data_IF_513428828436
#
_entry.id   IF_513428828436
#
_cell.length_a   1.000
_cell.length_b   1.000
_cell.length_c   1.000
_cell.angle_alpha   90.00
_cell.angle_beta   90.00
_cell.angle_gamma   90.00
#
_symmetry.space_group_name_H-M   'P 1'
#
loop_
_entity.id
_entity.type
_entity.pdbx_description
1 polymer ?
#
# COMPACT_ATOMS: atom_id res chain seq x y z
N UNK A 1 24.13 3.53 -46.86
CA UNK A 1 24.68 4.72 -45.65
C UNK A 1 23.87 4.09 -44.48
N UNK A 2 24.44 3.10 -43.40
CA UNK A 2 23.46 2.80 -42.62
C UNK A 2 23.74 3.53 -41.17
N UNK A 3 23.18 3.99 -40.70
CA UNK A 3 23.07 4.22 -39.20
C UNK A 3 22.44 3.30 -38.52
N UNK A 4 23.37 2.77 -37.51
CA UNK A 4 23.09 1.57 -36.17
C UNK A 4 22.49 2.55 -35.10
N UNK A 5 21.40 1.27 -34.68
CA UNK A 5 20.29 1.43 -33.12
C UNK A 5 21.32 0.81 -32.64
N UNK A 6 21.94 1.65 -31.27
CA UNK A 6 22.38 1.05 -30.20
C UNK A 6 21.20 0.08 -29.45
N UNK A 7 20.73 -0.68 -28.90
CA UNK A 7 20.01 -1.56 -28.12
C UNK A 7 21.15 -1.40 -26.99
N UNK A 8 20.94 -1.34 -25.97
CA UNK A 8 21.34 -0.84 -24.72
C UNK A 8 21.25 -2.36 -23.80
N UNK A 9 21.95 -3.71 -24.20
CA UNK A 9 21.33 -5.11 -23.30
C UNK A 9 22.08 -4.64 -21.60
N UNK A 10 21.38 -5.00 -20.72
CA UNK A 10 21.64 -5.29 -19.40
C UNK A 10 21.96 -6.26 -19.30
N UNK A 11 23.43 -6.33 -18.81
CA UNK A 11 23.86 -7.79 -18.56
C UNK A 11 23.99 -8.29 -16.84
N UNK A 12 23.38 -8.85 -16.66
CA UNK A 12 23.52 -9.30 -15.21
C UNK A 12 25.01 -10.48 -15.22
N UNK A 13 25.69 -10.04 -14.14
CA UNK A 13 26.90 -11.11 -13.48
C UNK A 13 26.08 -11.92 -12.72
N UNK A 14 26.32 -13.23 -13.19
CA UNK A 14 25.86 -14.42 -12.67
C UNK A 14 27.32 -14.55 -11.66
N UNK A 15 27.04 -15.07 -10.68
CA UNK A 15 27.82 -15.53 -9.75
C UNK A 15 27.60 -17.01 -9.42
N UNK A 16 27.89 -17.62 -9.75
CA UNK A 16 27.97 -19.88 -9.12
C UNK A 16 29.40 -19.70 -8.60
N UNK A 17 29.18 -20.42 -7.06
CA UNK A 17 30.44 -21.06 -6.95
C UNK A 17 30.46 -22.17 -6.93
N UNK A 18 31.91 -22.54 -6.91
CA UNK A 18 31.95 -24.23 -7.38
C UNK A 18 31.56 -25.32 -6.43
N UNK A 19 31.19 -26.56 -7.42
CA UNK A 19 30.83 -27.55 -6.69
C UNK A 19 32.14 -28.66 -6.54
N UNK A 20 32.13 -29.17 -5.52
CA UNK A 20 32.75 -30.51 -5.03
C UNK A 20 31.79 -31.17 -3.45
N UNK A 21 32.17 -32.53 -3.75
CA UNK A 21 31.00 -34.11 -3.71
C UNK A 21 30.58 -34.31 -3.39
N UNK A 22 29.50 -34.68 -3.00
CA UNK A 22 28.31 -35.68 -2.35
C UNK A 22 28.73 -36.61 -1.45
N UNK A 23 28.19 -36.73 -0.07
CA UNK A 23 28.07 -38.00 0.27
C UNK A 23 26.54 -37.64 1.16
N UNK A 24 25.60 -39.04 1.06
CA UNK A 24 24.15 -38.66 1.24
C UNK A 24 24.24 -40.36 2.24
N UNK A 25 23.78 -41.08 2.90
CA UNK A 25 23.11 -39.94 4.58
C UNK A 25 23.19 -41.09 5.76
N UNK A 26 22.67 -40.15 7.26
CA UNK A 26 22.10 -41.27 7.80
C UNK A 26 21.15 -40.81 8.67
N UNK A 27 19.56 -41.28 8.65
CA UNK A 27 18.83 -40.87 9.44
C UNK A 27 19.30 -41.65 10.70
N UNK A 28 18.46 -40.76 11.73
CA UNK A 28 18.14 -41.19 12.98
C UNK A 28 16.95 -40.00 13.45
N UNK A 29 16.10 -40.23 13.77
CA UNK A 29 14.96 -40.01 14.30
C UNK A 29 14.74 -40.42 15.66
N UNK A 30 14.93 -39.73 16.44
CA UNK A 30 14.69 -39.78 18.13
C UNK A 30 13.67 -38.32 18.81
N UNK A 31 12.53 -39.33 19.12
CA UNK A 31 11.50 -38.77 19.88
C UNK A 31 12.18 -38.28 21.25
N UNK A 32 11.99 -37.07 21.88
CA UNK A 32 11.38 -37.02 23.26
C UNK A 32 10.73 -35.79 24.07
N UNK A 33 9.50 -36.21 24.48
CA UNK A 33 9.01 -35.31 25.78
C UNK A 33 9.61 -34.09 26.66
N UNK A 34 8.92 -32.87 26.54
CA UNK A 34 8.94 -32.51 27.99
C UNK A 34 9.60 -31.44 28.96
N UNK A 35 9.22 -30.99 29.46
CA UNK A 35 9.66 -30.06 30.94
C UNK A 35 10.18 -28.99 31.55
N UNK A 36 9.82 -27.74 31.94
CA UNK A 36 9.77 -27.50 33.23
C UNK A 36 10.88 -26.59 33.49
N UNK A 37 11.08 -25.26 32.92
CA UNK A 37 11.30 -23.93 34.54
C UNK A 37 12.05 -24.23 35.02
N UNK A 38 12.62 -22.63 35.42
CA UNK A 38 13.60 -22.54 36.85
C UNK A 38 14.54 -21.02 36.65
N UNK A 39 14.66 -20.10 36.49
CA UNK A 39 14.93 -19.16 37.11
C UNK A 39 16.32 -18.60 37.23
N UNK A 40 17.01 -17.26 36.87
CA UNK A 40 17.37 -16.71 38.28
C UNK A 40 18.46 -15.64 37.62
N UNK A 41 18.63 -14.63 38.21
CA UNK A 41 19.86 -13.55 38.65
C UNK A 41 20.27 -13.04 37.34
N UNK A 42 19.84 -11.91 37.70
CA UNK A 42 20.16 -10.73 37.93
C UNK A 42 21.92 -10.87 38.39
N UNK A 43 23.29 -10.66 37.39
CA UNK A 43 24.61 -10.25 37.97
C UNK A 43 24.76 -9.17 37.08
N UNK A 44 25.33 -8.13 38.06
CA UNK A 44 26.11 -7.10 37.63
C UNK A 44 27.85 -7.45 37.57
N UNK A 45 28.31 -7.18 36.66
CA UNK A 45 30.29 -7.28 36.92
C UNK A 45 30.67 -6.05 36.26
N UNK A 46 30.78 -5.31 36.37
CA UNK A 46 32.12 -4.22 35.70
C UNK A 46 33.27 -4.98 35.68
N UNK A 47 33.93 -4.23 34.33
CA UNK A 47 35.31 -4.51 34.15
C UNK A 47 36.24 -5.89 34.26
N UNK A 48 36.72 -6.15 32.94
CA UNK A 48 38.06 -6.06 32.35
C UNK A 48 38.48 -5.44 30.92
N UNK A 49 39.90 -4.62 30.59
CA UNK A 49 40.66 -5.16 29.76
C UNK A 49 40.54 -4.53 28.24
N UNK A 50 40.53 -3.31 27.74
CA UNK A 50 41.25 -2.93 27.20
C UNK A 50 41.77 -3.39 25.57
N UNK A 51 41.80 -3.16 24.81
CA UNK A 51 42.75 -2.83 23.80
C UNK A 51 42.87 -3.43 22.17
N UNK A 52 41.81 -3.39 21.45
CA UNK A 52 42.70 -3.55 20.22
C UNK A 52 42.10 -2.71 19.27
N UNK A 53 42.73 -1.33 18.81
CA UNK A 53 42.28 -0.60 18.05
C UNK A 53 42.48 -1.59 16.58
N UNK A 54 41.01 -0.96 15.51
CA UNK A 54 41.45 -1.53 14.22
C UNK A 54 40.56 -0.38 13.40
N UNK A 55 41.28 0.89 13.05
CA UNK A 55 40.88 1.70 12.11
C UNK A 55 40.75 1.07 10.50
N UNK A 56 39.63 1.21 10.09
CA UNK A 56 38.66 1.36 9.02
C UNK A 56 38.69 2.45 8.37
N UNK A 57 39.42 2.78 7.52
CA UNK A 57 38.53 3.98 6.28
C UNK A 57 38.42 3.50 5.47
N UNK A 58 36.67 3.29 5.40
CA UNK A 58 36.01 2.97 4.65
C UNK A 58 35.80 4.64 3.56
N UNK A 59 36.27 4.73 2.12
CA UNK A 59 36.33 5.58 1.90
C UNK A 59 34.71 5.40 0.78
N UNK A 60 33.94 6.68 1.31
CA UNK A 60 32.40 6.88 0.41
C UNK A 60 32.95 7.19 -0.94
N UNK A 61 32.78 6.95 -1.96
CA UNK A 61 32.32 7.46 -3.31
C UNK A 61 31.29 7.79 -3.21
N UNK A 62 31.48 9.69 -2.98
CA UNK A 62 30.48 10.24 -3.42
C UNK A 62 29.88 10.99 -4.70
N UNK A 63 29.09 10.38 -5.48
CA UNK A 63 29.14 10.51 -6.82
C UNK A 63 27.68 11.92 -6.90
N UNK A 64 28.86 13.37 -7.07
CA UNK A 64 28.32 14.08 -7.27
C UNK A 64 27.80 14.89 -8.93
N UNK A 65 26.48 14.30 -9.39
CA UNK A 65 25.54 14.94 -10.15
C UNK A 65 25.63 16.43 -9.90
N UNK A 66 26.63 17.31 -10.50
CA UNK A 66 26.32 18.95 -11.53
C UNK A 66 25.49 18.39 -12.65
N UNK A 67 24.47 18.45 -12.62
CA UNK A 67 23.89 19.30 -13.73
C UNK A 67 23.56 20.87 -13.76
N UNK A 68 24.46 21.36 -14.64
CA UNK A 68 24.21 22.79 -15.36
C UNK A 68 23.03 23.35 -15.39
N UNK A 69 21.88 23.94 -15.28
CA UNK A 69 21.15 25.29 -15.55
C UNK A 69 21.32 26.13 -14.71
N UNK A 70 22.22 26.92 -14.87
CA UNK A 70 22.31 28.42 -14.10
C UNK A 70 21.11 29.45 -14.77
N UNK A 71 19.85 29.45 -13.66
CA UNK A 71 18.99 30.08 -13.89
C UNK A 71 18.65 30.95 -13.04
N UNK A 72 18.80 31.60 -12.34
CA UNK A 72 18.95 32.60 -10.87
C UNK A 72 16.87 32.50 -11.08
N UNK A 73 16.09 31.87 -10.19
CA UNK A 73 14.87 32.10 -10.46
C UNK A 73 14.80 33.33 -9.14
N UNK A 74 13.93 34.49 -10.44
CA UNK A 74 13.83 35.79 -9.09
C UNK A 74 12.82 35.24 -8.47
N UNK A 75 12.74 35.59 -6.76
CA UNK A 75 11.77 35.32 -5.95
C UNK A 75 10.49 35.60 -6.04
N UNK A 76 10.09 36.27 -7.07
CA UNK A 76 9.08 36.88 -7.61
C UNK A 76 8.38 36.08 -8.47
N UNK A 77 8.71 34.82 -9.22
CA UNK A 77 8.28 34.60 -10.52
C UNK A 77 7.94 32.51 -9.74
N UNK A 78 8.85 32.54 -9.01
CA UNK A 78 8.54 31.07 -8.53
C UNK A 78 7.54 31.05 -7.83
N UNK A 79 7.45 32.04 -6.61
CA UNK A 79 5.66 31.63 -5.82
C UNK A 79 4.30 31.84 -6.53
N UNK A 80 4.35 32.52 -7.70
CA UNK A 80 3.46 32.80 -8.36
C UNK A 80 3.17 31.73 -9.41
N UNK A 81 4.21 30.69 -9.97
CA UNK A 81 3.84 29.55 -10.54
C UNK A 81 3.65 28.20 -9.64
N UNK A 82 4.07 28.16 -8.24
CA UNK A 82 3.72 27.03 -7.54
C UNK A 82 2.38 27.08 -7.25
N UNK A 83 1.84 28.51 -6.75
CA UNK A 83 0.56 28.79 -6.54
C UNK A 83 -0.25 28.41 -7.45
N UNK A 84 -0.23 28.50 -8.73
CA UNK A 84 -0.96 28.28 -9.75
C UNK A 84 -1.18 27.03 -10.33
N UNK A 85 -0.33 25.90 -9.87
CA UNK A 85 -0.56 24.70 -9.69
C UNK A 85 -1.46 23.68 -8.79
N UNK A 86 -1.44 24.52 -7.45
CA UNK A 86 -2.03 23.37 -6.34
C UNK A 86 -3.58 23.74 -6.53
N UNK A 87 -4.27 24.90 -7.25
CA UNK A 87 -5.63 25.10 -6.89
C UNK A 87 -6.33 24.51 -8.33
N UNK A 88 -5.40 24.32 -9.36
CA UNK A 88 -5.84 23.49 -11.19
C UNK A 88 -6.21 22.37 -10.64
N UNK A 89 -5.12 21.33 -10.02
CA UNK A 89 -5.17 19.93 -9.69
C UNK A 89 -6.26 19.75 -8.26
N UNK A 90 -6.31 20.77 -7.45
CA UNK A 90 -7.71 20.71 -6.63
C UNK A 90 -9.01 20.84 -7.33
N UNK A 91 -9.48 21.64 -7.94
CA UNK A 91 -10.63 21.78 -8.96
C UNK A 91 -10.56 20.60 -9.79
N UNK A 92 -9.87 19.88 -10.40
CA UNK A 92 -10.13 18.42 -11.38
C UNK A 92 -10.59 17.62 -10.33
N UNK A 93 -10.33 17.90 -9.61
CA UNK A 93 -10.22 16.13 -8.25
C UNK A 93 -11.94 16.41 -7.90
N UNK A 94 -12.11 17.76 -7.15
CA UNK A 94 -13.23 17.99 -7.03
C UNK A 94 -14.22 17.78 -8.21
N UNK A 95 -14.36 18.35 -9.55
CA UNK A 95 -14.62 17.72 -10.59
C UNK A 95 -14.79 16.39 -10.73
N UNK A 96 -13.90 15.58 -10.55
CA UNK A 96 -13.64 13.98 -10.96
C UNK A 96 -14.56 13.24 -9.96
N UNK A 97 -14.94 13.54 -8.84
CA UNK A 97 -15.38 13.39 -7.80
C UNK A 97 -16.67 13.63 -7.77
N UNK A 98 -16.97 14.92 -7.95
CA UNK A 98 -18.23 15.12 -8.47
C UNK A 98 -19.29 14.07 -9.45
N UNK A 99 -18.67 13.92 -11.02
CA UNK A 99 -18.44 13.32 -11.67
C UNK A 99 -18.68 11.88 -11.17
N UNK A 100 -18.19 11.40 -10.07
CA UNK A 100 -18.05 10.03 -10.35
C UNK A 100 -19.35 9.38 -9.17
N UNK A 101 -19.40 10.67 -8.21
CA UNK A 101 -20.72 10.39 -7.39
C UNK A 101 -22.63 10.17 -8.40
N UNK A 102 -22.40 11.45 -9.51
CA UNK A 102 -23.17 11.27 -10.21
C UNK A 102 -23.23 10.31 -11.18
N UNK A 103 -22.25 9.30 -11.46
CA UNK A 103 -22.28 8.59 -12.02
C UNK A 103 -22.91 7.17 -11.15
N UNK A 104 -21.77 7.04 -9.79
CA UNK A 104 -22.66 5.95 -8.81
C UNK A 104 -24.08 6.30 -8.54
N UNK A 105 -24.75 7.33 -8.72
CA UNK A 105 -26.32 7.39 -8.12
C UNK A 105 -27.26 7.15 -9.42
N UNK A 106 -26.88 7.94 -10.34
CA UNK A 106 -27.69 8.10 -11.98
C UNK A 106 -27.21 7.12 -13.03
N UNK A 107 -25.94 6.28 -13.29
CA UNK A 107 -25.48 5.76 -13.89
C UNK A 107 -25.40 4.78 -14.10
N UNK A 108 -24.80 4.39 -12.92
CA UNK A 108 -24.26 2.49 -12.91
C UNK A 108 -25.85 1.54 -12.98
N UNK A 109 -25.13 0.60 -13.67
CA UNK A 109 -26.30 -0.79 -13.34
C UNK A 109 -27.01 -0.63 -11.89
N UNK A 110 -28.45 -0.75 -12.36
CA UNK A 110 -29.05 -1.30 -11.30
C UNK A 110 -30.43 -1.79 -11.61
N UNK A 111 -29.95 -3.29 -12.05
CA UNK A 111 -30.95 -4.18 -12.74
C UNK A 111 -31.64 -5.13 -11.78
N UNK A 112 -30.37 -5.66 -11.03
CA UNK A 112 -30.48 -6.49 -9.52
C UNK A 112 -30.61 -6.04 -7.73
N UNK A 113 -31.17 -5.15 -7.69
CA UNK A 113 -31.25 -4.28 -6.59
C UNK A 113 -31.37 -5.31 -5.09
N UNK A 114 -32.48 -6.52 -5.44
CA UNK A 114 -32.59 -6.90 -4.40
C UNK A 114 -31.14 -8.16 -4.28
N UNK A 115 -30.91 -8.28 -5.14
CA UNK A 115 -29.57 -9.35 -4.61
C UNK A 115 -28.23 -8.50 -4.20
N UNK A 116 -28.24 -7.36 -4.99
CA UNK A 116 -27.09 -6.60 -3.88
C UNK A 116 -27.49 -6.48 -2.82
N UNK A 117 -28.87 -5.94 -2.24
CA UNK A 117 -28.90 -6.21 -0.49
C UNK A 117 -28.56 -7.72 0.05
N UNK A 118 -28.94 -8.97 -0.79
CA UNK A 118 -28.26 -10.22 0.02
C UNK A 118 -27.03 -10.17 -0.51
N UNK A 119 -26.68 -10.24 -1.44
CA UNK A 119 -24.67 -10.43 -1.18
C UNK A 119 -24.33 -9.42 -0.06
N UNK A 120 -24.72 -7.92 -0.10
CA UNK A 120 -24.12 -7.05 1.17
C UNK A 120 -24.76 -7.94 2.43
N UNK A 121 -25.55 -8.45 2.86
CA UNK A 121 -25.64 -9.22 3.92
C UNK A 121 -24.92 -10.30 3.75
N UNK A 122 -24.55 -10.76 3.11
CA UNK A 122 -23.72 -12.33 2.89
C UNK A 122 -22.25 -11.70 3.48
N UNK A 123 -21.80 -11.01 2.27
CA UNK A 123 -20.46 -10.50 2.57
C UNK A 123 -20.16 -9.69 4.45
N UNK A 124 -21.11 -8.90 4.80
CA UNK A 124 -21.16 -8.50 5.99
C UNK A 124 -21.08 -9.88 7.30
N UNK A 125 -21.63 -11.04 7.01
CA UNK A 125 -21.80 -12.24 8.10
C UNK A 125 -23.24 -12.07 8.40
N UNK A 126 -24.09 -10.76 8.27
CA UNK A 126 -25.48 -10.89 8.84
C UNK A 126 -26.43 -11.96 8.54
N UNK A 127 -26.29 -12.62 6.97
CA UNK A 127 -26.92 -13.76 7.07
C UNK A 127 -25.65 -15.11 6.80
N UNK A 128 -26.55 -15.72 7.75
CA UNK A 128 -26.00 -17.52 8.04
C UNK A 128 -25.66 -18.43 6.92
N UNK A 129 -25.40 -19.62 7.16
CA UNK A 129 -25.60 -20.18 6.24
C UNK A 129 -26.33 -20.72 5.12
N UNK A 130 -26.80 -20.35 4.22
CA UNK A 130 -27.93 -20.69 3.40
C UNK A 130 -27.74 -21.56 2.48
N UNK A 131 -26.40 -22.54 2.08
CA UNK A 131 -25.93 -23.48 1.47
C UNK A 131 -25.76 -22.53 0.27
N UNK A 132 -25.81 -21.31 -0.14
CA UNK A 132 -25.38 -20.22 -1.23
C UNK A 132 -23.93 -20.05 -1.27
N UNK A 133 -23.03 -20.61 -2.24
CA UNK A 133 -21.74 -20.58 -2.96
C UNK A 133 -21.28 -19.11 -3.16
N UNK A 134 -20.76 -18.05 -2.50
CA UNK A 134 -20.29 -16.96 -3.07
C UNK A 134 -19.53 -16.74 -4.45
N UNK A 135 -19.72 -16.05 -5.17
CA UNK A 135 -18.57 -15.70 -6.04
C UNK A 135 -17.01 -15.60 -5.34
N UNK A 136 -15.93 -16.19 -5.85
CA UNK A 136 -14.67 -16.30 -5.24
C UNK A 136 -13.89 -14.99 -5.98
N UNK A 137 -14.55 -14.13 -6.44
CA UNK A 137 -13.84 -12.91 -7.14
C UNK A 137 -14.12 -11.93 -6.64
N UNK A 138 -15.88 -11.76 -6.08
CA UNK A 138 -16.50 -11.32 -5.61
C UNK A 138 -16.16 -11.51 -4.07
N UNK A 139 -15.87 -12.51 -3.55
CA UNK A 139 -15.59 -12.11 -1.86
C UNK A 139 -14.02 -11.91 -1.73
N UNK A 140 -13.06 -11.98 -2.94
CA UNK A 140 -12.02 -11.55 -3.06
C UNK A 140 -11.85 -9.86 -2.84
N UNK A 141 -12.87 -9.03 -3.77
CA UNK A 141 -13.01 -7.82 -4.21
C UNK A 141 -13.54 -7.42 -2.48
N UNK A 142 -14.45 -7.82 -2.21
CA UNK A 142 -14.57 -7.56 -0.60
C UNK A 142 -13.50 -7.35 0.62
N UNK A 143 -13.16 -8.33 0.21
CA UNK A 143 -11.56 -8.32 1.14
C UNK A 143 -10.50 -7.02 1.15
N UNK A 144 -10.33 -7.34 -0.30
CA UNK A 144 -9.75 -5.85 -0.69
C UNK A 144 -9.98 -4.66 -0.27
N UNK A 145 -11.02 -4.17 -0.48
CA UNK A 145 -12.00 -3.30 -0.34
C UNK A 145 -11.63 -2.59 1.41
N UNK A 146 -11.56 -3.66 2.59
CA UNK A 146 -11.51 -3.86 3.31
C UNK A 146 -10.04 -3.40 4.25
N UNK A 147 -9.23 -3.96 2.99
CA UNK A 147 -7.67 -3.95 3.07
C UNK A 147 -7.34 -2.72 3.02
N UNK A 148 -7.81 -1.83 1.69
CA UNK A 148 -7.86 -0.83 0.90
C UNK A 148 -7.47 0.42 2.06
N UNK A 149 -8.51 0.90 2.73
CA UNK A 149 -8.32 1.67 3.89
C UNK A 149 -7.14 1.57 4.77
N UNK A 150 -7.21 0.74 4.90
CA UNK A 150 -5.90 0.67 5.90
C UNK A 150 -4.78 0.81 5.63
N UNK A 151 -4.33 0.69 4.43
CA UNK A 151 -2.88 0.85 3.44
C UNK A 151 -3.24 2.37 3.19
N UNK A 152 -4.50 3.00 2.89
CA UNK A 152 -4.38 4.13 2.51
C UNK A 152 -4.14 4.64 4.56
N UNK A 153 -4.38 4.65 5.37
CA UNK A 153 -4.40 4.78 6.66
C UNK A 153 -2.63 5.12 6.83
N UNK A 154 -2.10 3.66 6.57
CA UNK A 154 -0.70 4.06 6.38
C UNK A 154 0.12 4.95 5.63
N UNK A 155 -0.41 5.27 4.88
CA UNK A 155 0.23 6.49 3.62
C UNK A 155 0.29 7.70 3.90
N UNK A 156 -1.74 7.61 4.65
CA UNK A 156 -1.96 9.26 3.98
C UNK A 156 -1.64 9.56 6.45
N UNK A 157 -2.04 8.59 7.19
CA UNK A 157 -2.09 9.25 9.06
C UNK A 157 -0.48 9.88 8.87
N UNK A 158 0.70 9.14 8.79
CA UNK A 158 1.71 9.61 9.50
C UNK A 158 1.95 10.66 8.84
N UNK A 159 1.39 10.68 7.56
CA UNK A 159 2.13 11.60 6.43
C UNK A 159 1.49 12.63 6.08
N UNK A 160 0.12 12.81 6.80
CA UNK A 160 -0.88 13.68 6.55
C UNK A 160 -1.13 15.12 7.54
N UNK A 161 -0.11 16.14 7.98
CA UNK A 161 -0.13 17.08 8.66
C UNK A 161 -0.11 18.32 7.63
N UNK A 162 -1.91 18.51 7.24
CA UNK A 162 -2.38 19.25 6.62
C UNK A 162 -3.02 20.16 7.14
N UNK A 163 -4.06 21.71 6.62
CA UNK A 163 -5.04 22.15 7.25
C UNK A 163 -6.17 21.32 7.60
N UNK A 164 -6.43 20.33 6.65
CA UNK A 164 -7.57 19.17 6.89
C UNK A 164 -6.63 18.04 7.20
N UNK A 165 -7.19 17.95 8.78
CA UNK A 165 -7.16 16.29 9.14
C UNK A 165 -7.27 14.78 7.94
N UNK A 166 -6.46 13.72 8.15
CA UNK A 166 -6.76 12.69 7.05
C UNK A 166 -7.69 11.61 7.55
N UNK A 167 -7.75 11.42 9.31
CA UNK A 167 -8.15 10.21 9.72
C UNK A 167 -9.83 10.15 9.75
N UNK A 168 -10.58 11.88 9.48
CA UNK A 168 -12.12 11.41 9.07
C UNK A 168 -12.51 10.83 7.79
N UNK A 169 -11.32 11.07 6.85
CA UNK A 169 -12.14 9.95 5.67
C UNK A 169 -11.50 8.80 5.37
N UNK A 170 -10.12 8.61 5.96
CA UNK A 170 -9.72 7.13 6.56
C UNK A 170 -10.55 6.17 6.82
N UNK A 171 -11.53 6.46 8.37
CA UNK A 171 -12.42 6.08 8.71
C UNK A 171 -13.45 5.33 7.72
N UNK A 172 -14.05 6.73 7.43
CA UNK A 172 -15.09 6.75 6.47
C UNK A 172 -15.06 5.93 4.84
N UNK A 173 -13.59 5.86 4.43
CA UNK A 173 -13.31 5.02 3.46
C UNK A 173 -13.74 3.03 3.61
N UNK A 174 -13.80 3.36 5.01
CA UNK A 174 -14.02 1.60 5.19
C UNK A 174 -15.64 1.49 4.94
N UNK A 175 -16.38 2.52 4.89
CA UNK A 175 -17.88 2.17 3.96
C UNK A 175 -17.56 3.10 2.51
N UNK A 176 -17.35 4.31 2.37
CA UNK A 176 -17.47 4.45 1.15
C UNK A 176 -16.09 4.81 0.09
N UNK A 177 -15.16 3.75 0.55
CA UNK A 177 -13.71 3.92 -0.35
C UNK A 177 -13.30 4.61 -0.81
N UNK A 178 -12.72 4.96 -2.14
CA UNK A 178 -12.77 6.09 -2.61
C UNK A 178 -13.43 7.62 -2.46
N UNK A 179 -14.54 7.03 -2.46
CA UNK A 179 -15.72 8.30 -2.82
C UNK A 179 -15.35 9.46 -1.71
N UNK A 180 -14.99 8.62 0.12
CA UNK A 180 -14.60 8.85 0.78
C UNK A 180 -13.68 9.72 0.72
N UNK A 181 -12.52 9.37 -0.19
CA UNK A 181 -10.82 9.56 0.32
C UNK A 181 -10.43 10.95 -0.63
N UNK A 182 -11.49 10.50 -1.66
CA UNK A 182 -11.32 12.16 -3.08
C UNK A 182 -11.41 13.37 -2.58
N UNK A 183 -12.74 14.10 -1.54
CA UNK A 183 -12.64 15.10 -0.70
C UNK A 183 -11.32 15.17 0.03
N UNK A 184 -10.69 14.89 0.24
CA UNK A 184 -9.30 14.62 1.14
C UNK A 184 -8.07 15.01 0.25
N UNK A 185 -8.18 14.01 -1.05
CA UNK A 185 -6.89 14.83 -1.84
C UNK A 185 -7.12 15.94 -2.56
N UNK A 186 -8.39 16.72 -2.61
CA UNK A 186 -8.07 17.52 -3.42
C UNK A 186 -8.17 19.13 -2.55
N UNK A 187 -8.70 18.52 -1.10
CA UNK A 187 -8.54 19.54 0.08
C UNK A 187 -6.72 19.54 0.83
N UNK A 188 -6.04 18.54 0.34
CA UNK A 188 -4.89 18.21 0.83
C UNK A 188 -4.06 19.28 0.29
N UNK A 189 -3.05 19.94 0.60
CA UNK A 189 -1.73 21.11 -0.04
C UNK A 189 -0.41 20.57 0.46
N UNK A 190 0.30 20.25 -0.97
CA UNK A 190 1.73 19.89 -0.65
C UNK A 190 2.47 20.98 -0.45
N UNK A 191 3.51 20.87 0.46
CA UNK A 191 4.19 19.62 1.15
C UNK A 191 3.93 19.75 2.43
N UNK A 192 3.31 18.49 3.21
CA UNK A 192 2.92 18.23 4.49
C UNK A 192 4.56 18.96 5.83
N UNK A 193 4.34 19.53 6.44
CA UNK A 193 5.58 19.77 7.56
C UNK A 193 6.04 18.51 8.04
N UNK A 194 7.04 18.12 8.52
CA UNK A 194 7.82 17.15 8.55
C UNK A 194 7.02 16.85 10.22
N UNK A 195 7.20 15.59 10.44
CA UNK A 195 6.55 14.61 12.05
C UNK A 195 7.78 14.78 12.48
N UNK A 196 7.25 15.22 13.95
CA UNK A 196 8.37 14.14 15.22
C UNK A 196 8.41 12.99 15.71
N UNK A 197 9.65 12.42 15.48
CA UNK A 197 9.94 10.61 15.94
C UNK A 197 9.00 10.62 16.66
N UNK A 198 8.88 11.86 18.17
CA UNK A 198 7.83 11.60 19.12
C UNK A 198 6.44 11.18 18.67
N UNK A 199 6.10 11.90 17.99
CA UNK A 199 4.86 11.71 17.36
C UNK A 199 4.32 10.54 16.95
N UNK A 200 4.77 10.37 15.81
CA UNK A 200 4.79 8.66 15.35
C UNK A 200 4.71 7.65 16.48
N UNK A 201 5.26 7.57 17.35
CA UNK A 201 5.47 6.59 18.11
C UNK A 201 3.96 6.73 19.25
N UNK A 202 3.08 7.58 19.02
CA UNK A 202 1.94 7.96 19.75
C UNK A 202 0.78 6.82 18.78
N UNK A 203 0.37 5.93 19.93
CA UNK A 203 -1.05 5.12 19.07
C UNK A 203 -2.20 6.34 19.04
N UNK A 204 -2.33 6.00 17.16
CA UNK A 204 -2.49 4.42 16.55
C UNK A 204 -1.71 4.70 15.99
N UNK A 205 -0.77 5.56 15.29
CA UNK A 205 0.09 5.62 14.11
C UNK A 205 1.56 4.50 14.33
N UNK A 206 1.87 4.65 15.34
CA UNK A 206 3.24 3.31 16.14
C UNK A 206 2.35 1.78 14.96
N UNK A 207 1.28 1.63 15.17
CA UNK A 207 0.80 0.23 14.99
C UNK A 207 1.08 0.86 13.63
N UNK A 208 0.57 1.84 13.00
CA UNK A 208 0.61 2.06 10.92
C UNK A 208 2.01 1.88 10.87
N UNK A 209 2.78 2.72 11.18
CA UNK A 209 4.67 2.41 11.00
C UNK A 209 4.98 1.27 11.31
N UNK A 210 4.63 0.76 11.54
CA UNK A 210 5.30 -0.81 12.13
C UNK A 210 5.71 -1.50 11.02
N UNK A 211 6.60 -1.92 10.28
CA UNK A 211 7.05 -3.08 9.23
C UNK A 211 6.41 -4.41 9.23
N UNK A 212 6.02 -4.68 10.61
CA UNK A 212 5.36 -5.84 11.15
C UNK A 212 3.95 -5.76 10.33
N UNK A 213 2.89 -4.60 10.52
CA UNK A 213 1.61 -4.26 10.11
C UNK A 213 1.54 -3.93 8.48
N UNK A 214 3.46 -3.62 7.83
CA UNK A 214 3.08 -3.37 6.74
C UNK A 214 3.14 -4.82 6.05
N UNK A 215 4.29 -5.56 6.68
CA UNK A 215 4.45 -7.16 5.85
C UNK A 215 3.29 -7.79 6.16
N UNK A 216 2.56 -7.76 7.33
CA UNK A 216 1.11 -8.74 7.34
C UNK A 216 -0.01 -8.32 6.41
N UNK A 217 0.09 -6.61 5.95
CA UNK A 217 -0.87 -6.10 5.10
C UNK A 217 -0.34 -6.80 3.98
N UNK A 218 0.97 -6.40 3.29
CA UNK A 218 1.19 -7.26 1.98
C UNK A 218 0.91 -8.73 1.77
N UNK A 219 1.37 -9.52 2.82
CA UNK A 219 1.39 -10.98 2.63
C UNK A 219 -0.12 -11.18 2.43
N UNK A 220 -0.82 -10.25 3.63
CA UNK A 220 -2.88 -10.53 3.29
C UNK A 220 -3.08 -10.33 1.76
N UNK A 221 -2.99 -8.80 1.51
CA UNK A 221 -3.37 -8.71 0.06
C UNK A 221 -2.80 -9.74 -0.78
N UNK A 222 -1.60 -9.35 -0.83
CA UNK A 222 -1.05 -11.01 -1.79
C UNK A 222 -1.90 -12.12 -1.79
N UNK A 223 -2.19 -12.83 -0.74
CA UNK A 223 -3.11 -13.91 -0.48
C UNK A 223 -4.29 -13.66 -0.80
N UNK A 224 -4.97 -12.45 -0.80
CA UNK A 224 -6.08 -11.96 -1.24
C UNK A 224 -6.48 -11.67 -2.46
N UNK A 225 -5.15 -11.52 -3.45
CA UNK A 225 -5.03 -11.16 -4.98
C UNK A 225 -4.78 -12.63 -5.51
N UNK A 226 -4.48 -13.34 -5.25
CA UNK A 226 -3.74 -15.00 -5.18
C UNK A 226 -5.32 -15.53 -5.23
N UNK A 227 -5.89 -15.83 -4.34
CA UNK A 227 -7.85 -15.86 -3.73
C UNK A 227 -8.14 -15.55 -5.14
N UNK A 228 -8.54 -14.46 -5.03
CA UNK A 228 -9.53 -14.36 -6.28
C UNK A 228 -8.80 -14.64 -7.58
N UNK A 229 -7.73 -14.67 -7.95
CA UNK A 229 -7.13 -14.57 -9.50
C UNK A 229 -7.19 -16.47 -9.94
N UNK A 230 -7.04 -17.52 -8.95
CA UNK A 230 -6.82 -18.40 -8.88
C UNK A 230 -8.44 -19.28 -9.22
N UNK A 231 -9.53 -18.35 -8.68
CA UNK A 231 -11.07 -18.74 -9.55
C UNK A 231 -10.87 -19.20 -10.74
N UNK A 232 -12.34 -19.96 -11.31
CA UNK A 232 -12.17 -20.61 -12.54
C UNK A 232 -12.72 -20.00 -13.45
N UNK A 233 -12.79 -20.21 -14.42
CA UNK A 233 -13.31 -19.35 -15.84
C UNK A 233 -15.03 -18.94 -15.86
N UNK A 234 -15.53 -20.38 -14.92
CA UNK A 234 -17.11 -19.93 -14.61
C UNK A 234 -17.40 -18.57 -13.60
N UNK A 235 -16.38 -18.57 -12.62
CA UNK A 235 -16.24 -17.52 -11.40
C UNK A 235 -15.89 -16.19 -12.10
N UNK A 236 -15.23 -16.47 -13.35
CA UNK A 236 -15.07 -14.60 -13.90
C UNK A 236 -15.94 -14.49 -14.87
N UNK A 237 -16.81 -15.44 -15.87
CA UNK A 237 -17.57 -15.36 -16.17
C UNK A 237 -18.84 -14.46 -15.39
N UNK A 238 -19.13 -15.26 -14.46
CA UNK A 238 -20.25 -14.93 -13.35
C UNK A 238 -19.76 -13.38 -12.79
N UNK A 239 -18.86 -13.43 -12.19
CA UNK A 239 -18.65 -11.46 -11.74
C UNK A 239 -18.81 -11.04 -12.85
N UNK A 240 -18.42 -10.67 -14.13
CA UNK A 240 -18.41 -9.97 -15.17
C UNK A 240 -19.77 -9.87 -15.37
N UNK A 241 -20.80 -10.70 -15.13
CA UNK A 241 -22.23 -10.51 -15.44
C UNK A 241 -22.41 -9.73 -14.11
N UNK A 242 -22.59 -9.95 -13.44
CA UNK A 242 -22.42 -9.54 -11.93
C UNK A 242 -21.97 -7.57 -12.56
N UNK A 243 -20.57 -7.20 -12.43
CA UNK A 243 -20.32 -6.48 -12.82
C UNK A 243 -21.50 -5.55 -13.59
N UNK A 244 -21.90 -6.22 -14.66
CA UNK A 244 -22.58 -5.50 -15.80
C UNK A 244 -24.33 -5.25 -14.81
N UNK A 245 -24.76 -5.75 -13.96
CA UNK A 245 -25.96 -5.86 -13.85
C UNK A 245 -26.15 -5.09 -12.56
N UNK A 246 -25.44 -5.41 -11.27
CA UNK A 246 -25.52 -5.11 -9.84
C UNK A 246 -24.64 -3.38 -10.13
N UNK A 247 -25.49 -2.85 -9.34
CA UNK A 247 -24.88 -1.36 -8.51
C UNK A 247 -23.64 -1.62 -7.89
N UNK A 248 -24.34 -2.63 -6.89
CA UNK A 248 -23.14 -2.68 -5.68
C UNK A 248 -21.72 -3.03 -6.12
N UNK A 249 -21.61 -4.07 -7.38
CA UNK A 249 -20.49 -4.94 -7.37
C UNK A 249 -20.00 -3.83 -8.55
N UNK A 250 -21.06 -2.95 -9.14
CA UNK A 250 -19.75 -1.88 -10.41
C UNK A 250 -19.09 -1.10 -9.63
N UNK A 251 -19.92 -0.53 -8.78
CA UNK A 251 -18.92 0.84 -7.72
C UNK A 251 -18.66 0.11 -6.72
N UNK A 252 -18.62 -0.97 -6.16
CA UNK A 252 -17.21 -1.39 -5.58
C UNK A 252 -15.77 -2.11 -6.58
N UNK A 253 -16.18 -2.46 -7.52
CA UNK A 253 -15.48 -2.25 -8.69
C UNK A 253 -14.49 -1.70 -8.95
N UNK A 254 -15.23 -0.22 -9.10
CA UNK A 254 -14.82 1.10 -9.89
C UNK A 254 -13.88 1.89 -8.78
N UNK A 255 -14.16 1.54 -7.51
CA UNK A 255 -14.19 1.88 -6.16
C UNK A 255 -12.18 0.98 -6.02
N UNK A 256 -12.69 0.16 -6.02
CA UNK A 256 -11.33 -0.92 -6.36
C UNK A 256 -10.36 -0.02 -7.42
N UNK A 257 -10.37 -0.15 -8.74
CA UNK A 257 -10.05 0.71 -9.40
C UNK A 257 -9.33 1.79 -9.15
N UNK A 258 -9.96 2.82 -8.54
CA UNK A 258 -9.74 4.37 -8.43
C UNK A 258 -8.75 4.30 -6.89
N UNK A 259 -8.74 3.61 -6.67
CA UNK A 259 -7.98 2.80 -5.04
C UNK A 259 -6.28 2.37 -5.41
N UNK A 260 -6.90 1.64 -6.67
CA UNK A 260 -5.46 0.68 -7.07
C UNK A 260 -4.63 1.97 -7.92
N UNK A 261 -5.57 3.09 -9.01
CA UNK A 261 -4.63 4.15 -9.48
C UNK A 261 -4.16 5.01 -8.61
N UNK A 262 -4.42 5.77 -7.27
CA UNK A 262 -3.95 6.59 -6.84
C UNK A 262 -3.18 6.00 -5.92
N UNK A 263 -3.08 4.31 -5.51
CA UNK A 263 -1.98 4.48 -5.06
C UNK A 263 -0.42 4.29 -4.54
N UNK A 264 0.20 4.28 -6.28
CA UNK A 264 1.35 4.84 -6.95
C UNK A 264 2.25 6.49 -6.67
N UNK A 265 0.83 7.31 -6.73
CA UNK A 265 1.33 8.63 -6.25
C UNK A 265 1.24 8.61 -4.58
N UNK A 266 0.44 8.35 -4.50
CA UNK A 266 0.15 8.25 -2.42
C UNK A 266 2.29 7.13 -2.06
N UNK A 267 1.88 6.17 -2.89
CA UNK A 267 3.48 5.45 -1.85
C UNK A 267 4.11 6.66 -2.05
N UNK A 268 4.52 7.31 -3.77
CA UNK A 268 5.41 8.21 -3.91
C UNK A 268 5.73 9.21 -3.43
N UNK A 269 4.32 10.13 -2.76
CA UNK A 269 4.59 11.11 -2.01
C UNK A 269 4.91 10.61 0.01
N UNK A 270 4.79 9.46 0.08
CA UNK A 270 4.92 8.76 1.40
C UNK A 270 7.17 8.60 1.34
N UNK A 271 7.49 8.11 0.20
CA UNK A 271 8.75 7.74 0.18
C UNK A 271 9.56 8.86 -0.39
N UNK A 272 9.31 9.89 -0.69
CA UNK A 272 9.47 11.71 -0.40
C UNK A 272 9.46 12.30 0.46
N UNK A 273 8.66 12.14 1.39
CA UNK A 273 8.79 12.57 2.78
C UNK A 273 9.32 12.16 3.58
N UNK A 274 9.90 10.56 3.94
CA UNK A 274 10.17 10.09 4.36
C UNK A 274 12.10 9.75 3.91
N UNK A 275 12.47 10.39 2.90
CA UNK A 275 13.58 10.76 2.35
C UNK A 275 13.71 9.13 1.91
N UNK A 276 13.35 8.74 1.75
CA UNK A 276 14.20 7.21 1.08
C UNK A 276 14.43 7.03 -0.50
#
# INVERSE_FOLDING_TARGET
MLESINLISCNFPRFLPPLKPLRRPQIQTVSSRNLIVVQSKFLKSDQILRRYNRKYENKGFLHVCKSSLNKNPDPDKTEIQDEARDWSSSVLLFALWGALLYYCFNLAPDQTPTQDLYFLKKLLNLKGDDGFRMNQILVGLWYMMGLWPLVYGMLLLPTGRSKTPAWPFVVLSFFGGVYALLPYFALWNPPSPPVSESELRQWPLNILESKLTAGVTLVAGLGIIIYALVGNAGDWKEFYQYFRESKFIHVTSLDFCLLSAFAPFWVYNDMTTRKW
#
